data_IF_719421637294
#
_entry.id   IF_719421637294
#
_cell.length_a   1.000
_cell.length_b   1.000
_cell.length_c   1.000
_cell.angle_alpha   90.00
_cell.angle_beta   90.00
_cell.angle_gamma   90.00
#
_symmetry.space_group_name_H-M   'P 1'
#
loop_
_entity.id
_entity.type
_entity.pdbx_description
1 polymer ?
#
# COMPACT_ATOMS: atom_id res chain seq x y z
N UNK A 1 69.59 2.37 -21.94
CA UNK A 1 68.70 2.06 -21.29
C UNK A 1 68.44 1.13 -19.94
N UNK A 2 69.82 0.25 -19.72
CA UNK A 2 69.93 -0.94 -18.34
C UNK A 2 69.94 0.28 -17.25
N UNK A 3 70.96 0.91 -17.83
CA UNK A 3 71.29 1.97 -16.40
C UNK A 3 70.24 2.74 -16.14
N UNK A 4 69.42 3.34 -16.45
CA UNK A 4 67.72 4.12 -16.34
C UNK A 4 67.42 3.05 -16.13
N UNK A 5 66.75 1.42 -16.34
CA UNK A 5 66.35 1.17 -15.45
C UNK A 5 66.67 0.84 -13.95
N UNK A 6 68.11 0.54 -13.95
CA UNK A 6 68.63 0.21 -12.76
C UNK A 6 68.49 1.44 -11.47
N UNK A 7 68.78 2.78 -12.02
CA UNK A 7 67.98 4.01 -11.44
C UNK A 7 66.57 3.85 -10.99
N UNK A 8 65.96 3.76 -12.28
CA UNK A 8 63.99 3.94 -11.67
C UNK A 8 64.05 3.02 -10.37
N UNK A 9 64.53 1.49 -11.00
CA UNK A 9 64.00 0.49 -9.84
C UNK A 9 64.70 1.01 -8.02
N UNK A 10 65.59 1.15 -8.34
CA UNK A 10 66.37 2.13 -7.01
C UNK A 10 65.24 2.93 -6.08
N UNK A 11 64.98 4.01 -7.26
CA UNK A 11 64.31 5.14 -6.81
C UNK A 11 62.92 4.72 -6.24
N UNK A 12 62.41 3.73 -7.25
CA UNK A 12 61.00 3.08 -6.93
C UNK A 12 60.86 2.48 -5.56
N UNK A 13 62.24 1.80 -5.26
CA UNK A 13 62.07 1.27 -3.89
C UNK A 13 62.54 1.71 -2.78
N UNK A 14 63.18 3.04 -3.03
CA UNK A 14 63.97 3.64 -1.99
C UNK A 14 62.12 4.97 -1.45
N UNK A 15 61.53 5.34 -2.18
CA UNK A 15 60.16 6.02 -2.18
C UNK A 15 59.50 4.87 -2.65
N UNK A 16 59.00 4.17 -2.33
CA UNK A 16 57.89 3.04 -2.63
C UNK A 16 57.12 3.34 -1.51
N UNK A 17 57.22 3.37 -0.21
CA UNK A 17 56.03 3.90 0.97
C UNK A 17 56.03 5.01 0.72
N UNK A 18 56.35 6.25 0.10
CA UNK A 18 55.77 7.37 -0.19
C UNK A 18 54.68 7.53 -0.85
N UNK A 19 55.14 6.60 -2.41
CA UNK A 19 54.21 6.56 -3.33
C UNK A 19 53.24 5.81 -2.75
N UNK A 20 53.50 4.81 -2.58
CA UNK A 20 52.27 3.89 -2.36
C UNK A 20 51.49 4.87 -1.05
N UNK A 21 51.76 5.63 -0.20
CA UNK A 21 50.95 5.91 0.78
C UNK A 21 50.12 7.23 -0.21
N UNK A 22 51.02 8.40 -0.97
CA UNK A 22 50.49 9.03 -2.04
C UNK A 22 49.37 8.83 -3.23
N UNK A 23 49.52 7.34 -3.34
CA UNK A 23 48.83 6.90 -4.44
C UNK A 23 47.24 6.48 -3.69
N UNK A 24 47.38 5.76 -2.05
CA UNK A 24 46.83 5.36 -1.62
C UNK A 24 45.73 6.37 -1.10
N UNK A 25 46.45 8.02 -0.39
CA UNK A 25 45.55 8.94 -0.55
C UNK A 25 44.67 9.29 -1.83
N UNK A 26 45.31 9.47 -2.66
CA UNK A 26 44.74 9.71 -4.11
C UNK A 26 43.39 9.07 -4.03
N UNK A 27 43.76 7.96 -3.98
CA UNK A 27 42.27 6.76 -4.10
C UNK A 27 41.51 7.16 -3.61
N UNK A 28 42.07 7.20 -2.03
CA UNK A 28 40.61 7.79 -1.08
C UNK A 28 40.07 8.91 -1.08
N UNK A 29 40.84 9.96 -1.75
CA UNK A 29 40.56 11.00 -2.31
C UNK A 29 39.73 10.80 -3.26
N UNK A 30 40.06 10.29 -4.33
CA UNK A 30 38.90 10.36 -5.58
C UNK A 30 37.47 9.67 -5.15
N UNK A 31 37.69 8.82 -4.01
CA UNK A 31 36.68 7.94 -3.88
C UNK A 31 35.84 8.88 -2.94
N UNK A 32 36.31 9.54 -2.09
CA UNK A 32 35.12 10.33 -1.21
C UNK A 32 34.64 11.83 -2.04
N UNK A 33 35.61 12.21 -3.42
CA UNK A 33 35.07 13.10 -4.25
C UNK A 33 33.83 12.16 -5.02
N UNK A 34 34.21 11.32 -5.47
CA UNK A 34 33.05 10.65 -6.50
C UNK A 34 31.87 10.22 -5.79
N UNK A 35 31.80 9.86 -4.33
CA UNK A 35 31.20 9.53 -3.53
C UNK A 35 30.09 10.60 -3.39
N UNK A 36 30.70 12.01 -3.11
CA UNK A 36 30.01 13.16 -2.63
C UNK A 36 29.23 13.80 -3.81
N UNK A 37 29.77 13.70 -4.97
CA UNK A 37 29.23 14.08 -6.06
C UNK A 37 28.39 13.14 -6.38
N UNK A 38 28.42 12.19 -6.34
CA UNK A 38 26.96 10.62 -6.86
C UNK A 38 25.95 11.16 -5.52
N UNK A 39 26.43 11.58 -4.58
CA UNK A 39 25.66 12.11 -3.06
C UNK A 39 24.77 13.14 -3.77
N UNK A 40 25.35 14.30 -3.90
CA UNK A 40 24.99 15.51 -4.37
C UNK A 40 23.62 15.11 -5.47
N UNK A 41 24.18 14.73 -6.48
CA UNK A 41 23.17 14.24 -7.68
C UNK A 41 21.89 13.62 -6.98
N UNK A 42 21.95 12.33 -6.12
CA UNK A 42 21.06 11.32 -5.34
C UNK A 42 20.28 12.81 -4.16
N UNK A 43 20.54 13.40 -3.67
CA UNK A 43 19.40 14.56 -3.18
C UNK A 43 19.46 15.20 -3.65
N UNK A 44 19.64 16.16 -4.93
CA UNK A 44 19.21 16.46 -5.82
C UNK A 44 17.75 15.50 -6.35
N UNK A 45 18.01 14.65 -7.16
CA UNK A 45 16.91 13.59 -7.50
C UNK A 45 15.60 13.18 -6.50
N UNK A 46 16.07 12.88 -5.26
CA UNK A 46 15.32 12.69 -4.17
C UNK A 46 14.94 14.53 -3.69
N UNK A 47 15.30 15.26 -3.73
CA UNK A 47 14.49 16.95 -3.46
C UNK A 47 13.39 17.09 -4.89
N UNK A 48 13.51 16.77 -5.64
CA UNK A 48 13.06 16.46 -6.96
C UNK A 48 11.72 15.66 -6.97
N UNK A 49 12.29 14.26 -6.60
CA UNK A 49 10.64 13.72 -6.04
C UNK A 49 10.18 13.90 -4.83
N UNK A 50 10.53 14.65 -4.22
CA UNK A 50 9.94 14.86 -2.56
C UNK A 50 8.93 16.11 -3.04
N UNK A 51 9.07 17.03 -4.09
CA UNK A 51 8.56 18.14 -4.49
C UNK A 51 7.03 17.29 -5.74
N UNK A 52 7.70 16.76 -6.57
CA UNK A 52 6.74 15.85 -7.07
C UNK A 52 5.57 15.26 -6.16
N UNK A 53 5.81 14.68 -5.03
CA UNK A 53 5.13 13.89 -4.56
C UNK A 53 4.54 14.90 -3.80
N UNK A 54 4.94 16.22 -3.46
CA UNK A 54 3.91 16.80 -2.82
C UNK A 54 2.75 17.56 -3.76
N UNK A 55 3.08 18.23 -4.96
CA UNK A 55 2.65 18.38 -5.96
C UNK A 55 1.37 17.55 -6.08
N UNK A 56 1.78 15.91 -5.99
CA UNK A 56 0.48 15.16 -6.29
C UNK A 56 -0.65 14.76 -5.24
N UNK A 57 0.20 15.20 -3.91
CA UNK A 57 -0.67 14.80 -3.02
C UNK A 57 -1.65 16.40 -2.81
N UNK A 58 -1.05 17.30 -2.91
CA UNK A 58 -2.17 18.30 -3.00
C UNK A 58 -3.10 18.10 -4.44
N UNK A 59 -2.79 17.88 -5.50
CA UNK A 59 -3.50 17.54 -6.55
C UNK A 59 -4.57 16.25 -6.18
N UNK A 60 -4.20 15.66 -5.01
CA UNK A 60 -5.42 14.35 -4.76
C UNK A 60 -5.76 15.42 -2.93
N UNK A 61 -6.07 16.30 -3.34
CA UNK A 61 -6.41 17.14 -1.88
C UNK A 61 -5.70 16.58 -0.31
N UNK A 62 -4.83 16.01 -0.80
CA UNK A 62 -3.90 16.21 0.85
C UNK A 62 -2.60 16.71 0.77
N UNK A 63 -1.93 17.08 1.89
CA UNK A 63 -1.10 18.01 2.01
C UNK A 63 0.20 17.52 3.14
N UNK A 64 1.89 18.00 3.21
CA UNK A 64 2.66 17.64 3.75
C UNK A 64 3.28 18.31 4.45
N UNK A 65 3.16 18.30 6.24
CA UNK A 65 3.97 18.75 7.35
C UNK A 65 5.07 17.70 7.85
N UNK A 66 5.80 19.18 8.13
CA UNK A 66 7.08 18.11 8.83
C UNK A 66 7.46 19.35 9.41
N UNK A 67 8.77 19.10 11.24
CA UNK A 67 9.09 20.33 11.86
C UNK A 67 10.27 20.27 11.06
N UNK A 68 11.52 19.03 10.90
CA UNK A 68 12.34 19.50 10.03
C UNK A 68 13.03 18.40 9.14
N UNK A 69 13.83 18.98 7.97
CA UNK A 69 14.06 18.33 7.29
C UNK A 69 15.57 18.14 6.90
N UNK A 70 15.90 17.25 7.23
CA UNK A 70 17.68 17.27 7.06
C UNK A 70 18.45 16.54 5.82
N UNK A 71 18.71 17.23 5.40
CA UNK A 71 20.06 16.20 4.28
C UNK A 71 21.80 15.90 4.33
N UNK A 72 22.22 15.02 4.26
CA UNK A 72 23.52 14.46 4.46
C UNK A 72 24.20 14.49 3.69
N UNK A 73 25.11 15.43 3.34
CA UNK A 73 25.84 15.41 2.15
C UNK A 73 27.33 14.35 1.91
N UNK A 74 27.21 14.20 3.31
CA UNK A 74 28.94 13.12 3.66
C UNK A 74 28.62 12.05 4.17
N UNK A 75 27.81 11.82 5.19
CA UNK A 75 27.47 10.45 6.23
C UNK A 75 26.82 9.44 5.33
N UNK A 76 27.96 8.43 5.35
CA UNK A 76 27.92 7.21 4.57
C UNK A 76 26.18 6.35 4.79
N UNK A 77 25.50 6.50 6.04
CA UNK A 77 24.79 5.98 6.34
C UNK A 77 23.01 6.37 6.00
N UNK A 78 22.54 8.00 6.00
CA UNK A 78 21.66 8.47 5.88
C UNK A 78 21.70 9.83 5.32
N UNK A 79 21.26 9.86 4.00
CA UNK A 79 20.59 10.82 2.90
C UNK A 79 19.91 11.74 2.66
N UNK A 80 18.31 11.41 3.65
CA UNK A 80 17.61 12.09 4.26
C UNK A 80 16.89 11.62 5.70
N UNK A 81 16.80 12.99 5.99
CA UNK A 81 15.77 12.56 7.40
C UNK A 81 14.75 13.45 7.66
N UNK A 82 13.68 12.84 7.87
CA UNK A 82 11.88 13.93 8.35
C UNK A 82 11.85 13.22 9.51
N UNK A 83 11.51 14.72 10.30
CA UNK A 83 11.07 14.42 11.71
C UNK A 83 9.70 14.86 11.60
N UNK A 84 8.91 14.47 12.25
CA UNK A 84 7.68 14.35 12.84
C UNK A 84 6.67 14.79 11.37
N UNK A 85 6.71 13.79 10.38
CA UNK A 85 6.62 13.71 8.95
C UNK A 85 4.63 13.25 9.40
N UNK A 86 3.93 14.43 8.82
CA UNK A 86 2.40 14.35 8.84
C UNK A 86 2.31 14.27 7.59
N UNK A 87 0.97 13.35 7.04
CA UNK A 87 0.12 13.31 5.79
C UNK A 87 -1.14 13.80 6.10
N UNK A 88 -2.14 15.20 5.87
CA UNK A 88 -3.22 14.60 6.03
C UNK A 88 -4.28 15.58 4.88
N UNK A 89 -5.43 15.01 4.81
CA UNK A 89 -6.41 14.89 4.48
C UNK A 89 -6.82 16.92 4.39
N UNK A 90 -6.77 17.89 3.50
CA UNK A 90 -7.28 19.17 3.24
C UNK A 90 -9.13 19.48 3.33
N UNK A 91 -9.51 18.03 3.35
CA UNK A 91 -11.27 17.80 3.50
C UNK A 91 -11.06 18.02 5.23
N UNK A 92 -11.80 19.00 5.96
CA UNK A 92 -12.26 19.35 6.86
C UNK A 92 -13.21 18.24 7.46
N UNK A 93 -14.09 17.66 6.68
CA UNK A 93 -15.45 16.81 7.09
C UNK A 93 -14.91 15.81 7.53
N UNK A 94 -13.95 14.91 6.47
CA UNK A 94 -13.28 13.51 6.79
C UNK A 94 -12.18 13.64 6.81
N UNK A 95 -11.41 14.15 7.90
CA UNK A 95 -10.26 14.55 8.09
C UNK A 95 -9.54 13.07 8.13
N UNK A 96 -8.15 13.15 7.58
CA UNK A 96 -7.16 11.31 7.54
C UNK A 96 -5.42 12.52 8.19
N UNK A 97 -5.42 11.94 8.94
CA UNK A 97 -3.74 12.11 9.28
C UNK A 97 -3.14 10.54 9.07
N UNK A 98 -1.96 10.75 8.83
CA UNK A 98 -0.98 9.64 8.80
C UNK A 98 0.36 10.67 9.95
N UNK A 99 0.80 10.00 10.73
CA UNK A 99 2.17 10.76 11.33
C UNK A 99 3.06 9.49 11.97
N UNK A 100 4.17 9.89 11.71
CA UNK A 100 5.51 9.38 11.42
C UNK A 100 6.41 10.15 12.26
N UNK A 101 7.02 9.76 13.37
CA UNK A 101 7.61 10.87 14.35
C UNK A 101 9.44 10.76 13.83
N UNK A 102 9.81 10.08 12.73
CA UNK A 102 11.19 9.68 12.12
C UNK A 102 11.05 8.71 10.78
N UNK A 103 11.17 9.54 9.99
CA UNK A 103 11.40 8.84 8.54
C UNK A 103 12.90 9.09 7.93
N UNK A 104 13.63 8.18 7.53
CA UNK A 104 14.72 8.62 6.98
C UNK A 104 14.94 7.91 5.58
N UNK A 105 15.82 8.18 4.77
CA UNK A 105 16.48 7.24 2.99
C UNK A 105 17.78 7.17 3.88
N UNK A 106 18.15 6.17 3.24
CA UNK A 106 19.44 5.72 3.38
C UNK A 106 19.84 5.33 1.31
N UNK A 107 20.99 5.23 1.20
CA UNK A 107 21.28 4.55 -0.09
C UNK A 107 22.65 3.81 0.06
N UNK A 108 22.83 2.77 -0.52
CA UNK A 108 24.63 2.03 -0.05
C UNK A 108 25.26 2.71 -0.43
N UNK A 109 26.32 3.54 -0.28
CA UNK A 109 28.03 4.14 -0.41
C UNK A 109 28.41 3.79 -1.82
N UNK A 110 28.26 2.49 -2.46
CA UNK A 110 28.57 1.94 -3.46
C UNK A 110 27.79 1.64 -4.14
N UNK A 111 26.63 1.43 -3.79
CA UNK A 111 25.41 1.21 -5.06
C UNK A 111 24.33 2.45 -4.85
N UNK A 112 24.38 3.07 -5.26
CA UNK A 112 23.59 4.39 -4.71
C UNK A 112 21.78 4.16 -5.45
N UNK A 113 22.07 3.16 -6.28
CA UNK A 113 20.73 2.81 -6.67
C UNK A 113 19.94 1.68 -6.15
N UNK A 114 20.33 1.27 -4.67
CA UNK A 114 19.47 0.60 -3.46
C UNK A 114 19.02 1.76 -2.73
N UNK A 115 17.89 1.98 -2.33
CA UNK A 115 17.41 3.03 -1.28
C UNK A 115 16.63 1.92 -0.56
N UNK A 116 17.28 2.35 0.61
CA UNK A 116 16.46 1.96 2.26
C UNK A 116 15.62 2.81 2.46
N UNK A 117 13.96 2.77 2.84
CA UNK A 117 13.64 3.47 3.63
C UNK A 117 13.22 2.90 5.11
N UNK A 118 13.13 3.77 6.08
CA UNK A 118 13.37 3.87 7.84
C UNK A 118 12.23 4.27 8.16
N UNK A 119 11.43 4.19 9.01
CA UNK A 119 10.55 4.36 9.89
C UNK A 119 10.51 4.18 11.10
N UNK A 120 9.83 5.11 11.77
CA UNK A 120 9.88 5.07 13.32
C UNK A 120 8.82 3.50 13.55
N UNK A 121 9.20 3.50 14.69
CA UNK A 121 8.34 2.33 15.44
C UNK A 121 6.99 2.80 16.07
N UNK A 122 7.18 4.19 16.56
CA UNK A 122 5.41 4.96 16.66
C UNK A 122 5.25 5.70 15.45
N UNK A 123 3.75 5.63 15.33
CA UNK A 123 3.11 6.11 14.54
C UNK A 123 1.67 6.33 14.85
N UNK A 124 0.97 7.70 14.20
CA UNK A 124 -0.22 7.66 14.38
C UNK A 124 -1.00 7.25 13.27
N UNK A 125 -2.61 7.21 13.23
CA UNK A 125 -3.45 7.28 12.11
C UNK A 125 -4.56 8.02 12.94
N UNK A 126 -5.05 8.97 12.34
CA UNK A 126 -6.55 9.77 12.88
C UNK A 126 -7.01 10.01 11.53
N UNK A 127 -8.21 9.18 11.63
CA UNK A 127 -9.85 9.76 10.82
C UNK A 127 -10.98 10.48 11.74
N UNK A 128 -11.18 11.66 11.23
CA UNK A 128 -12.02 12.33 11.74
C UNK A 128 -11.50 12.83 13.50
N UNK A 129 -12.55 12.81 14.66
CA UNK A 129 -11.86 12.52 15.73
C UNK A 129 -11.52 11.02 16.72
N UNK A 130 -11.14 10.32 15.42
CA UNK A 130 -10.77 9.15 16.09
C UNK A 130 -9.24 9.39 16.17
N UNK A 131 -8.35 8.63 16.74
CA UNK A 131 -6.96 8.32 16.53
C UNK A 131 -6.86 7.11 17.37
N UNK A 132 -5.47 6.59 16.52
CA UNK A 132 -4.95 4.91 16.82
C UNK A 132 -3.66 5.54 16.38
N UNK A 133 -2.78 4.94 18.13
CA UNK A 133 -1.87 4.27 17.81
C UNK A 133 -1.04 3.37 17.31
N UNK A 134 -0.20 3.49 16.24
CA UNK A 134 0.20 2.45 15.68
C UNK A 134 1.75 2.28 15.89
N UNK A 135 2.06 0.29 16.33
CA UNK A 135 3.34 0.61 16.57
C UNK A 135 3.89 -0.98 15.44
N UNK A 136 5.38 -0.19 14.83
CA UNK A 136 5.92 -1.07 13.58
C UNK A 136 7.49 -1.72 14.56
N UNK A 137 7.66 -2.80 15.36
CA UNK A 137 8.83 -2.57 15.88
C UNK A 137 9.86 -2.60 14.97
N UNK A 138 9.50 -3.76 13.54
CA UNK A 138 10.30 -3.92 12.53
C UNK A 138 9.77 -3.78 11.18
N UNK A 139 10.32 -2.48 10.66
CA UNK A 139 10.01 -2.75 9.06
C UNK A 139 10.90 -2.53 8.21
N UNK A 140 10.96 -3.06 7.27
CA UNK A 140 12.57 -3.81 5.91
C UNK A 140 11.65 -2.61 4.69
N UNK A 141 11.87 -1.50 4.67
CA UNK A 141 11.64 -1.09 2.84
C UNK A 141 12.60 -0.92 2.21
N UNK A 142 12.95 -1.66 0.87
CA UNK A 142 14.39 -0.92 0.30
C UNK A 142 13.61 -1.25 -1.70
N UNK A 143 14.13 -0.11 -2.15
CA UNK A 143 13.82 -0.34 -3.37
C UNK A 143 15.30 -0.23 -4.23
N UNK A 144 15.60 -0.80 -5.64
CA UNK A 144 16.27 -0.95 -6.68
C UNK A 144 15.96 -0.44 -7.81
N UNK A 145 16.59 0.62 -8.13
CA UNK A 145 16.79 1.57 -9.20
C UNK A 145 17.23 0.91 -10.44
N UNK A 146 17.20 0.47 -11.99
CA UNK A 146 18.00 0.14 -13.06
C UNK A 146 19.44 1.47 -13.46
N UNK A 147 20.09 0.64 -14.16
CA UNK A 147 21.34 1.50 -14.42
C UNK A 147 20.76 3.04 -15.38
N UNK A 148 19.55 2.59 -16.17
CA UNK A 148 18.59 3.93 -16.78
C UNK A 148 17.67 4.70 -16.04
N UNK A 149 17.93 4.74 -14.79
CA UNK A 149 17.27 5.45 -13.52
C UNK A 149 15.84 5.54 -13.39
N UNK A 150 15.50 3.99 -13.86
CA UNK A 150 13.90 3.46 -13.39
C UNK A 150 14.06 2.51 -12.42
N UNK A 151 12.38 2.32 -11.73
CA UNK A 151 11.91 1.44 -10.79
C UNK A 151 12.43 0.11 -11.96
N UNK A 152 13.12 -0.98 -10.55
CA UNK A 152 13.47 -2.06 -10.80
C UNK A 152 12.71 -2.70 -9.64
N UNK A 153 12.70 -2.62 -8.59
CA UNK A 153 11.80 -3.68 -7.75
C UNK A 153 11.96 -2.46 -6.38
N UNK A 154 10.58 -2.71 -5.42
CA UNK A 154 10.74 -3.11 -4.05
C UNK A 154 10.12 -3.50 -3.11
N UNK A 155 11.14 -3.91 -2.06
CA UNK A 155 10.71 -4.78 -1.25
C UNK A 155 10.09 -4.12 0.27
N UNK A 156 9.06 -4.23 0.99
CA UNK A 156 8.50 -4.24 1.85
C UNK A 156 8.38 -5.26 3.24
N UNK A 157 8.86 -5.15 4.25
CA UNK A 157 8.71 -6.11 5.00
C UNK A 157 8.19 -5.66 7.06
N UNK A 158 7.00 -6.17 7.15
CA UNK A 158 6.65 -5.22 8.16
C UNK A 158 6.63 -6.80 9.22
N UNK A 159 6.86 -6.78 10.43
CA UNK A 159 6.50 -7.50 11.58
C UNK A 159 6.13 -7.02 12.62
N UNK A 160 4.99 -7.92 13.32
CA UNK A 160 4.42 -7.54 14.85
C UNK A 160 3.81 -6.17 14.50
N UNK A 161 3.21 -5.39 13.47
CA UNK A 161 2.27 -4.41 13.43
C UNK A 161 1.03 -4.28 14.32
N UNK A 162 1.17 -3.48 15.06
CA UNK A 162 -0.31 -3.01 16.05
C UNK A 162 -0.79 -1.96 15.86
N UNK A 163 -1.88 -1.94 15.84
CA UNK A 163 -2.73 -0.53 15.53
C UNK A 163 -3.84 -1.04 17.17
N UNK A 164 -3.10 -0.27 17.82
CA UNK A 164 -3.65 -0.13 19.53
C UNK A 164 -5.29 0.53 19.03
N UNK A 165 -6.25 -0.63 19.86
CA UNK A 165 -7.61 -0.13 19.64
C UNK A 165 -8.31 -0.79 18.19
N UNK A 166 -7.67 -1.90 17.72
CA UNK A 166 -8.11 -2.08 16.15
C UNK A 166 -7.82 -3.44 15.95
N UNK A 167 -6.73 -3.57 15.55
CA UNK A 167 -5.92 -5.20 14.84
C UNK A 167 -4.15 -5.34 15.36
N UNK A 168 -3.98 -6.09 15.16
CA UNK A 168 -2.28 -6.60 15.01
C UNK A 168 -2.08 -7.58 13.88
N UNK A 169 -0.73 -7.80 13.39
CA UNK A 169 -0.92 -8.40 12.33
C UNK A 169 0.65 -8.91 12.41
N UNK A 170 0.99 -10.29 12.69
CA UNK A 170 2.26 -10.67 12.91
C UNK A 170 3.09 -9.92 11.62
N UNK A 171 2.42 -10.66 10.21
CA UNK A 171 3.50 -10.14 9.09
C UNK A 171 2.74 -9.76 8.50
N UNK A 172 3.78 -8.63 7.22
CA UNK A 172 3.37 -8.35 5.87
C UNK A 172 4.47 -8.42 5.40
N UNK A 173 4.42 -8.94 3.89
CA UNK A 173 5.24 -8.66 3.20
C UNK A 173 4.78 -7.96 2.03
N UNK A 174 4.97 -7.09 1.40
CA UNK A 174 4.61 -6.84 -0.10
C UNK A 174 6.32 -6.61 -0.62
N UNK A 175 6.13 -7.12 -2.34
CA UNK A 175 6.97 -7.41 -3.07
C UNK A 175 6.12 -6.62 -4.82
N UNK A 176 7.26 -6.00 -5.33
CA UNK A 176 7.00 -5.23 -6.48
C UNK A 176 8.31 -5.20 -7.42
N UNK A 177 7.76 -5.60 -8.66
CA UNK A 177 9.33 -5.81 -9.63
C UNK A 177 8.71 -5.72 -10.89
N UNK A 178 9.22 -4.59 -11.59
CA UNK A 178 8.72 -4.25 -12.76
C UNK A 178 9.39 -5.58 -13.75
N UNK A 179 8.61 -6.08 -15.03
CA UNK A 179 8.78 -6.43 -15.97
C UNK A 179 10.11 -6.06 -17.05
N UNK A 180 11.11 -6.72 -17.46
CA UNK A 180 11.93 -6.57 -17.98
C UNK A 180 11.62 -6.48 -19.43
N UNK A 181 12.45 -5.22 -20.27
CA UNK A 181 11.77 -4.96 -21.72
C UNK A 181 11.64 -5.46 -22.74
N UNK A 182 11.93 -6.86 -22.73
CA UNK A 182 12.03 -7.77 -23.95
C UNK A 182 10.88 -8.28 -24.19
N UNK A 183 9.71 -7.73 -23.58
CA UNK A 183 8.27 -7.96 -24.14
C UNK A 183 6.87 -6.72 -23.74
N UNK A 184 7.77 -5.54 -23.50
CA UNK A 184 6.71 -4.60 -23.14
C UNK A 184 6.16 -3.82 -24.42
N UNK A 185 5.03 -5.13 -24.86
CA UNK A 185 3.85 -4.36 -25.36
C UNK A 185 3.13 -3.65 -24.88
N UNK A 186 2.46 -2.81 -25.43
CA UNK A 186 1.48 -1.44 -24.83
C UNK A 186 0.72 -2.09 -23.60
N UNK A 187 0.36 -3.29 -24.23
CA UNK A 187 -0.69 -3.94 -23.35
C UNK A 187 -0.62 -5.27 -22.43
N UNK A 188 0.82 -5.44 -21.96
CA UNK A 188 1.60 -6.54 -21.68
C UNK A 188 2.04 -6.32 -19.84
N UNK A 189 2.25 -7.09 -19.37
CA UNK A 189 2.36 -6.59 -17.95
C UNK A 189 3.46 -6.09 -17.28
N UNK A 190 2.93 -4.41 -17.26
CA UNK A 190 4.43 -3.48 -16.41
C UNK A 190 4.57 -3.89 -14.92
N UNK A 191 4.34 -3.79 -14.32
CA UNK A 191 4.65 -4.35 -12.70
C UNK A 191 4.12 -5.85 -12.26
N UNK A 192 4.61 -6.72 -11.67
CA UNK A 192 4.10 -7.63 -11.00
C UNK A 192 4.18 -7.14 -9.44
N UNK A 193 3.21 -7.90 -8.74
CA UNK A 193 2.93 -7.61 -7.25
C UNK A 193 2.40 -8.40 -6.61
N UNK A 194 2.95 -8.39 -5.49
CA UNK A 194 2.61 -10.05 -4.36
C UNK A 194 2.54 -9.05 -2.91
N UNK A 195 1.30 -9.40 -2.60
CA UNK A 195 1.03 -9.13 -0.81
C UNK A 195 0.89 -10.22 -0.12
N UNK A 196 1.63 -10.77 0.87
CA UNK A 196 1.64 -11.92 1.83
C UNK A 196 0.98 -11.14 2.92
N UNK A 197 -0.12 -11.56 3.65
CA UNK A 197 -0.79 -11.13 5.15
C UNK A 197 -0.61 -12.41 6.12
N UNK A 198 -0.21 -12.33 7.02
CA UNK A 198 -0.10 -13.79 8.02
C UNK A 198 -0.72 -13.14 9.43
N UNK A 199 -1.77 -14.20 9.97
CA UNK A 199 -1.61 -13.79 11.31
C UNK A 199 -2.50 -12.40 11.61
N UNK A 200 -3.55 -12.15 11.17
CA UNK A 200 -4.07 -11.01 11.22
C UNK A 200 -5.38 -11.14 12.70
N UNK A 201 -5.08 -10.66 13.37
CA UNK A 201 -6.05 -10.90 14.72
C UNK A 201 -6.70 -9.52 14.69
N UNK A 202 -8.32 -8.94 14.54
CA UNK A 202 -9.11 -7.76 14.61
C UNK A 202 -9.45 -7.95 16.24
N UNK A 203 -9.20 -6.79 17.28
CA UNK A 203 -9.42 -6.55 17.93
C UNK A 203 -10.66 -6.83 18.81
N UNK A 204 -10.83 -7.60 20.22
CA UNK A 204 -12.32 -7.86 20.27
C UNK A 204 -13.30 -6.79 20.45
N UNK A 205 -13.45 -5.68 20.90
CA UNK A 205 -14.18 -4.61 21.05
C UNK A 205 -14.85 -3.84 19.63
N UNK A 206 -14.47 -4.59 18.38
CA UNK A 206 -14.74 -3.76 17.14
C UNK A 206 -16.06 -3.95 16.70
N UNK A 207 -16.79 -4.91 17.93
CA UNK A 207 -18.03 -4.93 16.89
C UNK A 207 -18.52 -6.63 15.70
N UNK A 208 -17.37 -6.63 15.35
CA UNK A 208 -16.69 -7.75 13.90
C UNK A 208 -16.89 -9.16 14.72
N UNK A 209 -18.24 -9.10 13.10
CA UNK A 209 -19.34 -10.18 13.31
C UNK A 209 -18.47 -11.66 13.37
N UNK A 210 -17.46 -12.02 12.10
CA UNK A 210 -16.85 -13.23 11.67
C UNK A 210 -15.52 -13.64 12.92
N UNK A 211 -14.86 -14.20 12.19
CA UNK A 211 -13.77 -15.01 13.39
C UNK A 211 -13.05 -13.32 13.33
N UNK A 212 -12.14 -13.66 15.16
CA UNK A 212 -11.27 -12.21 14.64
C UNK A 212 -10.09 -12.96 14.36
N UNK A 213 -10.11 -13.99 14.16
CA UNK A 213 -8.79 -14.07 13.06
C UNK A 213 -8.32 -14.42 11.61
N UNK A 214 -7.77 -13.64 11.03
CA UNK A 214 -7.69 -14.13 9.43
C UNK A 214 -6.19 -14.89 9.80
N UNK A 215 -6.04 -16.00 9.20
CA UNK A 215 -4.96 -16.95 9.30
C UNK A 215 -4.01 -16.34 8.31
N UNK A 216 -4.50 -16.37 6.88
CA UNK A 216 -3.58 -16.12 5.92
C UNK A 216 -4.67 -14.72 4.21
N UNK A 217 -3.84 -14.24 4.31
CA UNK A 217 -4.47 -13.17 2.95
C UNK A 217 -2.76 -12.99 2.05
N UNK A 218 -2.79 -13.77 0.48
CA UNK A 218 -2.33 -13.32 -0.19
C UNK A 218 -2.93 -12.55 -1.70
N UNK A 219 -2.36 -12.13 -2.47
CA UNK A 219 -2.70 -11.43 -3.74
C UNK A 219 -1.85 -11.01 -4.18
N UNK A 220 -1.41 -11.85 -5.55
CA UNK A 220 -0.67 -11.75 -6.48
C UNK A 220 -1.80 -10.55 -7.96
N UNK A 221 -1.05 -9.66 -8.20
CA UNK A 221 -1.56 -8.40 -9.38
C UNK A 221 -0.46 -8.40 -10.07
N UNK A 222 -1.28 -7.90 -11.60
CA UNK A 222 -0.12 -7.26 -12.41
C UNK A 222 -0.52 -6.38 -13.65
N UNK A 223 -0.06 -5.29 -12.90
CA UNK A 223 -0.14 -3.87 -13.31
C UNK A 223 -0.26 -4.10 -15.22
N UNK A 224 -1.25 -3.87 -15.67
CA UNK A 224 -1.06 -3.94 -17.19
C UNK A 224 -0.87 -2.55 -17.83
N UNK A 225 -0.29 -2.64 -18.95
CA UNK A 225 0.12 -1.24 -19.68
C UNK A 225 0.93 -0.71 -18.64
N UNK A 226 1.67 0.72 -19.00
CA UNK A 226 3.02 1.05 -18.93
C UNK A 226 2.52 2.39 -18.28
N UNK A 227 2.84 2.58 -17.16
CA UNK A 227 2.81 4.07 -16.34
C UNK A 227 3.72 5.11 -17.25
N UNK A 228 3.65 6.01 -17.41
CA UNK A 228 4.46 7.49 -18.34
C UNK A 228 4.56 8.43 -17.09
N UNK A 229 5.40 9.05 -16.47
CA UNK A 229 6.27 9.93 -15.93
C UNK A 229 5.37 11.25 -16.15
N UNK A 230 4.21 11.71 -15.15
CA UNK A 230 3.89 13.04 -15.92
C UNK A 230 3.81 14.20 -14.53
N UNK A 231 3.88 15.15 -14.79
CA UNK A 231 4.48 16.23 -13.81
C UNK A 231 3.41 16.06 -12.18
N UNK A 232 2.55 15.67 -12.58
CA UNK A 232 1.75 15.06 -11.51
C UNK A 232 1.20 13.47 -11.84
N UNK A 233 1.31 13.04 -10.24
CA UNK A 233 1.03 11.39 -10.55
C UNK A 233 -0.67 10.89 -10.43
N UNK A 234 -1.28 11.98 -10.79
CA UNK A 234 -2.85 11.98 -11.34
C UNK A 234 -3.11 11.54 -12.68
N UNK A 235 -2.58 12.67 -13.22
CA UNK A 235 -2.21 12.89 -15.03
C UNK A 235 -1.66 11.17 -15.71
N UNK A 236 -0.66 10.61 -14.97
CA UNK A 236 0.11 9.28 -15.03
C UNK A 236 -1.00 8.46 -15.29
N UNK A 237 -2.09 8.34 -14.38
CA UNK A 237 -2.82 7.53 -14.01
C UNK A 237 -4.18 7.52 -14.78
N UNK A 238 -4.69 8.66 -15.18
CA UNK A 238 -5.74 8.85 -15.98
C UNK A 238 -5.11 8.68 -17.61
N UNK A 239 -3.91 8.68 -17.54
CA UNK A 239 -3.22 8.79 -19.27
C UNK A 239 -3.28 7.05 -18.97
N UNK A 240 -2.86 6.28 -17.89
CA UNK A 240 -2.13 4.83 -17.96
C UNK A 240 -3.80 4.34 -18.30
N UNK A 241 -4.82 4.96 -17.48
CA UNK A 241 -6.16 4.31 -17.51
C UNK A 241 -7.14 4.59 -19.38
N UNK A 242 -6.89 5.37 -19.55
CA UNK A 242 -7.12 5.95 -21.40
C UNK A 242 -6.92 4.91 -21.84
N UNK A 243 -5.22 4.55 -22.33
CA UNK A 243 -4.60 3.42 -22.22
C UNK A 243 -5.00 1.83 -22.34
N UNK A 244 -6.20 1.96 -21.69
CA UNK A 244 -6.82 0.48 -20.82
C UNK A 244 -6.07 -0.43 -19.92
N UNK A 245 -5.46 0.69 -19.08
CA UNK A 245 -4.37 0.37 -17.97
C UNK A 245 -5.53 -0.25 -16.66
N UNK A 246 -4.98 -1.80 -16.26
CA UNK A 246 -5.60 -2.50 -15.12
C UNK A 246 -4.81 -3.04 -14.32
N UNK A 247 -5.36 -3.30 -13.10
CA UNK A 247 -4.68 -4.68 -12.71
C UNK A 247 -5.39 -5.89 -12.55
N UNK A 248 -4.58 -7.06 -13.18
CA UNK A 248 -5.01 -8.25 -13.36
C UNK A 248 -5.04 -9.00 -11.90
N UNK A 249 -5.49 -9.19 -11.23
CA UNK A 249 -5.65 -10.77 -9.78
C UNK A 249 -5.32 -11.62 -10.65
N UNK A 250 -4.06 -12.07 -10.69
CA UNK A 250 -3.45 -13.10 -11.09
C UNK A 250 -3.92 -14.48 -10.47
N UNK A 251 -3.86 -13.89 -9.08
CA UNK A 251 -4.29 -14.60 -7.97
C UNK A 251 -4.79 -14.30 -6.62
N UNK A 252 -5.54 -14.22 -5.97
CA UNK A 252 -5.76 -13.85 -4.94
C UNK A 252 -6.25 -15.09 -3.54
N UNK A 253 -6.21 -15.30 -2.37
CA UNK A 253 -6.43 -16.41 -1.60
C UNK A 253 -6.80 -15.60 -0.02
N UNK A 254 -7.74 -15.98 0.44
CA UNK A 254 -8.08 -15.59 1.89
C UNK A 254 -8.64 -16.76 2.60
N UNK A 255 -8.09 -16.69 3.75
CA UNK A 255 -8.02 -17.92 4.63
C UNK A 255 -8.55 -17.28 5.98
N UNK A 256 -10.16 -17.61 6.39
CA UNK A 256 -10.74 -16.68 7.30
C UNK A 256 -11.61 -17.20 7.65
N UNK A 257 -11.16 -18.73 8.55
CA UNK A 257 -11.83 -19.76 8.85
C UNK A 257 -13.38 -19.42 9.30
N UNK A 258 -14.84 -20.07 8.76
CA UNK A 258 -14.27 -20.97 7.65
C UNK A 258 -14.68 -20.97 6.58
N UNK A 259 -14.12 -19.04 6.26
CA UNK A 259 -14.60 -18.69 4.82
C UNK A 259 -12.78 -18.83 4.63
N UNK A 260 -12.96 -19.95 3.22
CA UNK A 260 -12.46 -19.92 2.72
C UNK A 260 -11.97 -19.52 0.99
N UNK A 261 -11.73 -18.44 0.24
CA UNK A 261 -11.68 -17.92 -0.49
C UNK A 261 -10.44 -17.88 -1.63
N UNK A 262 -10.44 -18.35 -2.71
CA UNK A 262 -9.79 -17.99 -4.15
C UNK A 262 -10.44 -17.45 -5.15
N UNK A 263 -9.75 -16.41 -5.15
CA UNK A 263 -10.27 -15.79 -6.56
C UNK A 263 -9.09 -15.30 -7.74
N UNK A 264 -9.70 -14.57 -8.77
CA UNK A 264 -9.04 -14.19 -10.14
C UNK A 264 -10.11 -12.86 -10.69
N UNK A 265 -9.34 -12.28 -11.60
CA UNK A 265 -9.73 -11.56 -12.07
C UNK A 265 -9.05 -9.99 -12.18
N UNK A 266 -10.14 -8.71 -12.31
CA UNK A 266 -9.67 -7.27 -12.94
C UNK A 266 -9.88 -6.16 -11.99
N UNK A 267 -9.20 -5.46 -11.75
CA UNK A 267 -9.61 -3.86 -11.22
C UNK A 267 -9.34 -2.78 -12.05
N UNK A 268 -9.98 -2.42 -12.42
CA UNK A 268 -10.34 -1.22 -13.28
C UNK A 268 -10.58 -0.08 -12.45
N UNK A 269 -10.07 1.21 -12.70
CA UNK A 269 -10.80 2.52 -12.03
C UNK A 269 -11.43 3.47 -13.25
N UNK A 270 -12.40 4.18 -12.79
CA UNK A 270 -13.57 4.88 -13.43
C UNK A 270 -12.82 6.15 -13.34
N UNK A 271 -13.65 6.86 -14.08
CA UNK A 271 -12.93 8.37 -14.54
C UNK A 271 -13.34 9.31 -13.11
N UNK A 272 -13.69 8.60 -11.85
CA UNK A 272 -13.22 9.28 -10.63
C UNK A 272 -12.37 8.61 -9.71
N UNK A 273 -11.01 7.76 -10.10
CA UNK A 273 -10.83 6.50 -9.85
C UNK A 273 -11.01 5.64 -8.65
N UNK A 274 -12.45 5.83 -8.95
CA UNK A 274 -13.36 4.59 -7.44
C UNK A 274 -12.91 3.19 -8.40
N UNK A 275 -12.84 2.49 -7.75
CA UNK A 275 -11.85 0.95 -8.22
C UNK A 275 -13.19 0.23 -8.93
N UNK A 276 -13.30 -0.19 -10.10
CA UNK A 276 -14.26 -1.68 -10.18
C UNK A 276 -13.47 -2.87 -10.48
N UNK A 277 -13.93 -3.67 -9.73
CA UNK A 277 -12.94 -4.63 -9.34
C UNK A 277 -14.18 -6.02 -9.87
N UNK A 278 -13.92 -6.76 -10.57
CA UNK A 278 -14.58 -8.27 -10.59
C UNK A 278 -13.50 -9.19 -10.38
N UNK A 279 -13.83 -10.08 -9.75
CA UNK A 279 -13.44 -11.50 -9.03
C UNK A 279 -14.74 -12.74 -9.12
N UNK A 280 -13.99 -13.64 -10.03
CA UNK A 280 -14.20 -15.31 -10.16
C UNK A 280 -14.08 -15.51 -8.95
N UNK A 281 -14.71 -16.00 -8.01
CA UNK A 281 -14.35 -17.03 -6.75
C UNK A 281 -14.82 -18.16 -6.87
N UNK A 282 -13.28 -18.68 -5.85
CA UNK A 282 -14.34 -20.23 -5.48
C UNK A 282 -14.36 -19.91 -4.22
N UNK A 283 -15.51 -19.92 -3.65
CA UNK A 283 -15.46 -19.89 -1.63
C UNK A 283 -16.10 -20.94 -0.86
N UNK A 284 -15.35 -21.69 0.15
CA UNK A 284 -16.17 -22.47 1.19
C UNK A 284 -16.88 -21.59 2.31
N UNK A 285 -17.83 -22.20 2.96
CA UNK A 285 -18.46 -21.23 3.77
C UNK A 285 -18.93 -19.86 3.53
N UNK A 286 -19.59 -19.24 2.29
CA UNK A 286 -19.55 -18.21 1.37
C UNK A 286 -21.34 -18.23 2.75
N UNK A 287 -21.92 -18.76 2.17
CA UNK A 287 -23.63 -18.73 2.50
C UNK A 287 -23.19 -18.48 3.91
N UNK A 288 -22.91 -19.14 4.84
CA UNK A 288 -22.95 -18.93 6.32
C UNK A 288 -22.29 -17.58 6.88
N UNK A 289 -21.38 -17.35 5.81
CA UNK A 289 -20.24 -15.99 5.94
C UNK A 289 -21.72 -14.76 5.95
N UNK A 290 -21.98 -14.73 4.60
CA UNK A 290 -23.42 -14.08 4.82
C UNK A 290 -24.38 -14.11 5.67
N UNK A 291 -24.71 -14.93 5.98
CA UNK A 291 -25.80 -14.82 7.03
C UNK A 291 -25.44 -14.13 8.68
N UNK A 292 -23.87 -14.78 8.63
CA UNK A 292 -23.30 -13.99 9.78
C UNK A 292 -23.42 -12.39 9.70
N UNK A 293 -22.88 -11.99 8.39
CA UNK A 293 -22.48 -10.44 8.38
C UNK A 293 -23.90 -9.78 8.17
N UNK A 294 -24.76 -10.05 7.37
CA UNK A 294 -26.40 -9.83 7.45
C UNK A 294 -26.88 -9.86 8.97
N UNK A 295 -26.67 -11.16 9.62
CA UNK A 295 -27.70 -10.78 11.13
C UNK A 295 -26.81 -9.49 12.28
N UNK A 296 -25.88 -8.72 11.73
CA UNK A 296 -25.34 -8.20 12.27
C UNK A 296 -25.66 -6.79 11.60
N UNK A 297 -25.79 -6.73 10.96
CA UNK A 297 -26.60 -5.36 9.90
C UNK A 297 -24.97 -4.86 9.24
N UNK A 298 -24.10 -5.99 9.03
CA UNK A 298 -22.85 -5.62 7.95
C UNK A 298 -23.55 -5.15 6.60
N UNK A 299 -24.57 -6.47 6.15
CA UNK A 299 -24.91 -6.47 4.67
C UNK A 299 -26.73 -6.52 4.78
N UNK A 300 -26.88 -5.78 3.43
CA UNK A 300 -28.47 -5.36 3.42
C UNK A 300 -29.19 -6.89 3.05
N UNK A 301 -30.53 -6.97 3.85
CA UNK A 301 -30.96 -7.83 3.90
C UNK A 301 -32.00 -8.29 2.81
N UNK A 302 -32.49 -7.47 1.99
CA UNK A 302 -32.71 -7.52 0.33
C UNK A 302 -31.88 -8.17 -0.50
N UNK A 303 -30.70 -8.10 -0.53
CA UNK A 303 -29.56 -8.39 -1.73
C UNK A 303 -28.91 -10.02 -0.62
N UNK A 304 -28.88 -9.91 0.04
CA UNK A 304 -28.58 -11.13 0.77
C UNK A 304 -29.14 -12.59 0.40
N UNK A 305 -31.04 -12.19 1.08
CA UNK A 305 -31.77 -13.19 0.93
C UNK A 305 -31.95 -13.28 -0.81
N UNK A 306 -32.08 -12.85 -1.57
CA UNK A 306 -32.00 -13.16 -3.33
C UNK A 306 -30.06 -14.07 -3.75
N UNK A 307 -29.51 -13.41 -3.25
CA UNK A 307 -28.22 -14.24 -3.23
C UNK A 307 -27.66 -15.61 -2.70
N UNK A 308 -28.65 -15.56 -1.60
CA UNK A 308 -28.66 -17.00 -1.19
C UNK A 308 -29.23 -17.58 -1.83
N UNK A 309 -30.53 -17.39 -1.95
CA UNK A 309 -31.40 -18.33 -2.71
C UNK A 309 -30.93 -19.00 -4.09
N UNK A 310 -29.91 -17.82 -4.77
CA UNK A 310 -29.09 -18.26 -5.77
C UNK A 310 -27.87 -19.02 -5.90
N UNK A 311 -27.23 -18.69 -4.77
CA UNK A 311 -25.81 -19.72 -4.46
C UNK A 311 -26.27 -20.76 -3.71
N UNK A 312 -27.47 -20.96 -2.41
CA UNK A 312 -27.88 -22.36 -2.40
C UNK A 312 -27.92 -23.46 -3.63
N UNK A 313 -28.75 -22.67 -4.47
CA UNK A 313 -28.75 -23.68 -5.93
C UNK A 313 -27.26 -23.85 -6.36
N UNK A 314 -26.23 -23.22 -6.02
CA UNK A 314 -24.77 -23.35 -6.89
C UNK A 314 -24.27 -24.37 -6.15
N UNK A 315 -24.22 -24.35 -4.72
CA UNK A 315 -23.51 -24.51 -4.00
C UNK A 315 -23.42 -26.34 -3.70
N UNK A 316 -22.43 -26.93 -3.79
CA UNK A 316 -21.66 -28.00 -3.56
C UNK A 316 -20.72 -28.48 -2.01
N UNK A 317 -20.95 -29.59 -1.72
CA UNK A 317 -19.70 -30.57 -0.77
C UNK A 317 -18.83 -30.96 -1.79
N UNK A 318 -18.00 -30.59 -1.65
CA UNK A 318 -16.29 -31.34 -2.17
C UNK A 318 -16.14 -32.55 -1.60
N UNK A 319 -16.44 -32.67 -0.42
CA UNK A 319 -16.49 -34.33 0.16
C UNK A 319 -17.77 -34.38 0.69
N UNK A 320 -18.53 -35.49 0.82
CA UNK A 320 -19.97 -35.94 1.59
C UNK A 320 -19.39 -35.34 3.50
N UNK A 321 -18.31 -35.62 3.78
CA UNK A 321 -17.85 -34.96 5.14
C UNK A 321 -17.89 -33.69 5.85
N UNK A 322 -17.70 -33.20 4.49
CA UNK A 322 -17.88 -31.76 4.68
C UNK A 322 -19.18 -31.00 5.71
N UNK A 323 -18.61 -29.80 6.57
CA UNK A 323 -19.64 -28.89 7.17
C UNK A 323 -19.53 -28.01 6.36
N UNK A 324 -19.01 -27.73 5.62
CA UNK A 324 -19.46 -26.46 5.07
C UNK A 324 -19.88 -26.63 3.26
N UNK A 325 -20.90 -25.94 2.52
CA UNK A 325 -20.79 -25.71 0.95
C UNK A 325 -19.42 -24.53 0.31
N UNK A 326 -18.76 -25.46 -0.82
CA UNK A 326 -18.61 -25.00 -1.82
C UNK A 326 -19.14 -24.04 -2.57
N UNK A 327 -19.46 -22.45 -3.02
CA UNK A 327 -19.73 -22.16 -3.89
C UNK A 327 -18.62 -21.21 -5.51
N UNK A 328 -18.89 -21.56 -5.98
CA UNK A 328 -17.55 -20.92 -7.31
C UNK A 328 -18.78 -19.54 -7.89
N UNK A 329 -18.44 -18.22 -7.83
CA UNK A 329 -19.41 -16.86 -7.73
C UNK A 329 -18.55 -15.83 -8.36
N UNK A 330 -19.30 -15.25 -9.22
CA UNK A 330 -18.52 -13.81 -8.97
C UNK A 330 -18.56 -12.91 -7.97
N UNK A 331 -18.07 -12.25 -7.50
CA UNK A 331 -17.95 -11.43 -6.79
C UNK A 331 -17.30 -9.44 -7.41
N UNK A 332 -18.20 -8.82 -6.97
CA UNK A 332 -18.08 -7.36 -7.77
C UNK A 332 -18.11 -6.34 -7.10
N UNK A 333 -17.11 -5.71 -6.70
CA UNK A 333 -17.51 -4.21 -6.70
C UNK A 333 -17.43 -3.03 -7.54
N UNK A 334 -18.43 -2.33 -7.73
CA UNK A 334 -18.90 -1.43 -8.69
C UNK A 334 -19.72 -0.50 -8.56
N UNK A 335 -19.40 1.16 -9.00
CA UNK A 335 -20.26 1.86 -8.11
C UNK A 335 -20.55 2.30 -6.65
N UNK A 336 -19.23 1.71 -6.11
CA UNK A 336 -19.64 1.74 -4.33
C UNK A 336 -20.48 0.79 -3.82
N UNK A 337 -21.11 -0.10 -4.98
CA UNK A 337 -21.56 -1.29 -4.27
C UNK A 337 -20.59 -2.61 -4.29
N UNK A 338 -20.99 -3.39 -3.09
CA UNK A 338 -20.40 -5.04 -3.19
C UNK A 338 -21.52 -5.86 -3.89
N UNK A 339 -21.28 -6.34 -4.65
CA UNK A 339 -22.05 -7.08 -5.55
C UNK A 339 -21.76 -8.72 -5.21
N UNK A 340 -22.89 -9.66 -5.73
CA UNK A 340 -22.42 -11.08 -5.50
C UNK A 340 -23.58 -11.62 -6.67
N UNK A 341 -22.83 -12.30 -7.70
CA UNK A 341 -23.78 -12.51 -8.88
C UNK A 341 -24.67 -11.46 -9.77
N UNK A 342 -24.00 -10.17 -9.42
CA UNK A 342 -24.71 -9.31 -9.88
C UNK A 342 -25.59 -8.63 -8.89
N UNK A 343 -25.76 -9.02 -7.77
CA UNK A 343 -27.24 -8.69 -6.88
C UNK A 343 -26.55 -8.09 -5.59
N UNK A 344 -26.57 -6.62 -5.64
CA UNK A 344 -26.28 -5.88 -4.38
C UNK A 344 -26.47 -6.28 -3.16
N UNK A 345 -25.73 -6.60 -2.69
CA UNK A 345 -25.18 -7.15 -0.86
C UNK A 345 -25.18 -5.62 0.14
N UNK A 346 -24.59 -5.18 -0.72
CA UNK A 346 -23.88 -3.37 0.31
C UNK A 346 -23.56 -2.68 -0.55
N UNK A 347 -23.99 -1.49 -0.12
CA UNK A 347 -23.82 -0.10 -0.41
C UNK A 347 -22.66 0.29 0.49
N UNK A 348 -21.63 1.03 -0.07
CA UNK A 348 -20.29 1.92 0.19
C UNK A 348 -20.33 3.27 1.08
N UNK A 349 -21.60 3.48 0.48
CA UNK A 349 -21.70 5.45 0.65
C UNK A 349 -21.69 5.40 2.28
N UNK A 350 -21.63 6.06 2.89
CA UNK A 350 -21.88 5.44 4.35
C UNK A 350 -23.64 6.20 4.85
N UNK A 351 -24.23 5.88 4.37
CA UNK A 351 -26.00 6.51 4.76
C UNK A 351 -26.45 4.49 5.27
N UNK A 352 -26.29 4.73 6.63
CA UNK A 352 -26.94 3.50 7.41
C UNK A 352 -28.78 4.13 7.21
N UNK A 353 -29.50 3.52 6.19
CA UNK A 353 -30.96 3.51 6.48
C UNK A 353 -31.45 2.95 7.52
N UNK A 354 -31.31 3.51 8.52
CA UNK A 354 -31.70 2.67 10.02
C UNK A 354 -31.90 3.81 10.85
N UNK A 355 -32.93 4.57 10.52
CA UNK A 355 -33.77 5.51 11.65
C UNK A 355 -35.27 5.50 10.89
N UNK A 356 -35.74 4.76 11.34
CA UNK A 356 -37.03 4.12 10.94
C UNK A 356 -37.75 5.49 11.87
N UNK A 357 -38.19 6.31 12.09
CA UNK A 357 -39.19 7.38 12.23
C UNK A 357 -40.12 6.45 13.06
N UNK A 358 -39.82 6.25 14.46
CA UNK A 358 -41.35 6.46 15.47
C UNK A 358 -42.50 7.20 14.99
N UNK A 359 -43.35 6.96 14.65
CA UNK A 359 -44.70 7.94 14.78
C UNK A 359 -44.90 8.35 16.05
N UNK A 360 -44.39 9.63 16.58
CA UNK A 360 -44.96 10.05 17.50
C UNK A 360 -46.55 10.49 17.77
N UNK A 361 -47.36 9.59 18.53
CA UNK A 361 -48.68 9.87 19.00
C UNK A 361 -48.49 10.53 20.23
N UNK A 362 -49.25 11.82 20.26
CA UNK A 362 -48.99 12.61 20.82
C UNK A 362 -49.85 14.25 20.32
N UNK A 363 -51.29 14.39 19.04
CA UNK A 363 -51.75 14.93 19.37
C UNK A 363 -53.06 15.13 21.05
N UNK A 364 -52.28 16.05 21.66
CA UNK A 364 -53.34 16.18 22.66
C UNK A 364 -53.31 18.11 22.76
N UNK A 365 -54.03 18.45 22.09
CA UNK A 365 -54.23 20.19 21.76
C UNK A 365 -55.39 21.09 23.38
N UNK A 366 -54.64 21.75 23.62
CA UNK A 366 -55.41 22.58 23.93
C UNK A 366 -54.68 24.26 23.95
N UNK A 367 -55.76 25.17 23.69
CA UNK A 367 -55.23 26.28 23.38
C UNK A 367 -55.61 26.89 24.66
N UNK A 368 -54.62 27.83 24.60
CA UNK A 368 -54.06 28.75 25.71
C UNK A 368 -54.50 29.89 24.92
N UNK A 369 -55.58 31.26 25.94
CA UNK A 369 -55.96 32.36 25.17
C UNK A 369 -54.67 33.27 24.93
N UNK A 370 -55.34 34.06 23.82
CA UNK A 370 -55.06 35.64 23.37
C UNK A 370 -55.35 36.85 24.03
N UNK A 371 -55.73 37.02 25.04
CA UNK A 371 -57.09 38.45 24.87
C UNK A 371 -56.39 39.52 24.26
N UNK A 372 -56.94 40.76 23.54
CA UNK A 372 -56.90 42.09 23.33
C UNK A 372 -55.46 42.79 22.78
#
# INVERSE_FOLDING_TARGET
MKRLQAYLISFLRRYALMLSTGLLTAVIGITVIWISLERAQLIAAIKQELLDIENSLLAAGYDVAYEELGFNHFSPWQVMRIKDLKIYSLDGADYKEWKCDEFAVSADVFDIRKIRFHFSRNQTIQKGTQTWEMEVPQAFAEMTISPENRFQDFNLRIADLTVKKLLTIRQINFAAQRMAPKQVNANGPFIETHLDVHDLTIADYTGWPMNKEVEYFYLNGNVIGTIERQPIFSESLYDWIEKDGHIEVKKMILNWQPLVMVAKGDLYFNENLAPNLTLNTSSLALVDTLDKMNANGWLEDKGVFVARILLNNKSFKKNQSDKYFTVTTPLKINDKQILIENIPVKTLDGSVRGKEKVPSSADSGTPENQTN
#
